data_IF_979686444502
#
_entry.id   IF_979686444502
#
_cell.length_a   1.000
_cell.length_b   1.000
_cell.length_c   1.000
_cell.angle_alpha   90.00
_cell.angle_beta   90.00
_cell.angle_gamma   90.00
#
_symmetry.space_group_name_H-M   'P 1'
#
loop_
_entity.id
_entity.type
_entity.pdbx_description
1 polymer ?
#
# COMPACT_ATOMS: atom_id res chain seq x y z
N UNK A 1 -1.47 12.96 19.50
CA UNK A 1 -2.05 13.72 18.68
C UNK A 1 -2.41 13.45 17.55
N UNK A 2 -3.96 12.89 17.58
CA UNK A 2 -4.62 12.47 16.45
C UNK A 2 -5.84 12.81 15.95
N UNK A 3 -6.85 12.34 15.14
CA UNK A 3 -8.11 12.89 15.07
C UNK A 3 -9.22 12.71 15.97
N UNK A 4 -10.14 13.73 16.70
CA UNK A 4 -10.73 13.65 17.62
C UNK A 4 -12.34 12.89 17.05
N UNK A 5 -12.72 11.78 17.21
CA UNK A 5 -13.80 11.06 16.65
C UNK A 5 -14.85 11.55 17.71
N UNK A 6 -16.37 12.30 17.02
CA UNK A 6 -17.33 12.81 17.54
C UNK A 6 -18.18 11.67 18.36
N UNK A 7 -17.83 10.71 17.73
CA UNK A 7 -19.03 9.02 18.56
C UNK A 7 -18.39 8.95 20.04
N UNK A 8 -17.35 8.44 19.64
CA UNK A 8 -16.75 8.10 21.25
C UNK A 8 -15.45 8.72 21.73
N UNK A 9 -15.08 10.17 21.37
CA UNK A 9 -14.01 10.77 21.84
C UNK A 9 -12.43 10.15 22.09
N UNK A 10 -12.84 8.86 20.93
CA UNK A 10 -11.46 8.04 20.66
C UNK A 10 -10.55 9.17 19.82
N UNK A 11 -9.12 9.42 19.79
CA UNK A 11 -8.41 9.64 19.15
C UNK A 11 -7.71 8.68 18.99
N UNK A 12 -7.60 9.02 17.27
CA UNK A 12 -7.36 8.22 16.42
C UNK A 12 -5.75 8.51 15.79
N UNK A 13 -4.68 7.66 15.74
CA UNK A 13 -3.29 8.10 16.08
C UNK A 13 -3.01 8.58 14.33
N UNK A 14 -2.49 9.23 13.93
CA UNK A 14 -1.87 9.67 12.78
C UNK A 14 -0.95 9.36 11.91
N UNK A 15 -0.54 9.41 10.98
CA UNK A 15 0.39 8.60 10.25
C UNK A 15 0.66 9.46 8.95
N UNK A 16 2.22 9.36 8.32
CA UNK A 16 2.22 9.94 6.82
C UNK A 16 3.52 8.79 6.31
N UNK A 17 3.39 9.25 4.99
CA UNK A 17 3.75 8.18 4.64
C UNK A 17 5.24 8.45 3.67
N UNK A 18 6.32 7.96 4.03
CA UNK A 18 7.75 8.52 3.09
C UNK A 18 7.87 8.90 2.12
N UNK A 19 6.92 7.88 0.92
CA UNK A 19 7.07 8.43 -0.19
C UNK A 19 6.14 9.35 -0.82
N UNK A 20 5.77 10.47 0.17
CA UNK A 20 4.69 10.94 -0.24
C UNK A 20 5.17 12.61 0.14
N UNK A 21 6.67 12.31 0.91
CA UNK A 21 6.90 14.14 1.04
C UNK A 21 8.17 14.47 0.01
N UNK A 22 8.31 13.92 -1.03
CA UNK A 22 9.23 14.15 -2.38
C UNK A 22 10.79 13.23 -1.95
N UNK A 23 11.31 14.17 -3.26
CA UNK A 23 12.90 12.76 -2.77
C UNK A 23 13.69 13.93 -1.75
N UNK A 24 14.03 12.93 -1.32
CA UNK A 24 15.41 13.03 0.15
C UNK A 24 16.43 13.43 -0.89
N UNK A 25 16.28 14.90 -0.72
CA UNK A 25 17.97 15.46 -0.85
C UNK A 25 18.57 15.55 0.53
N UNK A 26 17.87 14.93 1.39
CA UNK A 26 18.06 15.60 3.08
C UNK A 26 18.02 14.26 3.69
N UNK A 27 18.75 13.26 4.75
CA UNK A 27 18.95 12.48 5.02
C UNK A 27 18.06 12.74 6.80
N UNK A 28 17.08 13.58 6.87
CA UNK A 28 16.44 13.78 7.97
C UNK A 28 14.85 13.22 8.32
N UNK A 29 14.54 12.26 9.27
CA UNK A 29 13.46 12.67 8.70
C UNK A 29 12.43 13.74 9.27
N UNK A 30 11.38 14.10 8.25
CA UNK A 30 10.44 14.99 8.55
C UNK A 30 10.17 15.38 9.63
N UNK A 31 9.98 16.59 10.84
CA UNK A 31 9.65 16.60 11.84
C UNK A 31 8.48 16.89 12.32
N UNK A 32 7.78 16.08 13.04
CA UNK A 32 6.62 15.27 13.55
C UNK A 32 5.30 15.99 12.74
N UNK A 33 5.38 17.31 12.62
CA UNK A 33 4.29 17.89 11.98
C UNK A 33 2.99 17.75 12.38
N UNK A 34 2.87 17.21 13.54
CA UNK A 34 1.79 16.86 14.08
C UNK A 34 1.10 15.43 13.98
N UNK A 35 1.88 14.38 13.42
CA UNK A 35 1.60 13.15 13.40
C UNK A 35 2.42 12.34 14.31
N UNK A 36 1.75 10.88 14.44
CA UNK A 36 2.39 10.12 15.53
C UNK A 36 3.18 9.01 14.70
N UNK A 37 3.18 8.93 13.86
CA UNK A 37 4.05 7.51 13.22
C UNK A 37 4.31 8.01 11.85
N UNK A 38 5.38 6.98 10.83
CA UNK A 38 5.90 6.99 9.61
C UNK A 38 5.50 5.40 9.33
N UNK A 39 4.87 6.16 7.86
CA UNK A 39 5.04 4.70 7.32
C UNK A 39 5.72 4.53 5.91
N UNK A 40 7.34 3.92 6.48
CA UNK A 40 8.36 3.85 5.97
C UNK A 40 8.53 3.36 4.58
N UNK A 41 8.67 3.70 3.33
CA UNK A 41 8.39 3.14 2.21
C UNK A 41 9.74 2.47 1.83
N UNK A 42 10.24 1.11 1.35
CA UNK A 42 11.49 0.70 0.87
C UNK A 42 12.38 1.07 0.10
N UNK A 43 11.86 2.04 -0.84
CA UNK A 43 12.94 3.13 -1.72
C UNK A 43 13.93 3.90 -0.87
N UNK A 44 12.82 4.47 0.09
CA UNK A 44 13.02 5.68 1.14
C UNK A 44 14.63 5.34 1.95
N UNK A 45 13.99 3.36 2.49
CA UNK A 45 14.99 3.31 3.29
C UNK A 45 16.31 2.64 2.31
N UNK A 46 16.27 2.32 1.15
CA UNK A 46 16.97 2.06 0.16
C UNK A 46 18.17 3.31 0.19
N UNK A 47 17.34 4.76 -0.41
CA UNK A 47 18.38 6.12 -0.17
C UNK A 47 18.55 5.69 0.50
N UNK A 48 18.19 6.19 2.18
CA UNK A 48 19.17 6.58 3.25
C UNK A 48 20.12 5.50 3.41
N UNK A 49 20.15 4.46 2.73
CA UNK A 49 20.97 3.52 2.65
C UNK A 49 22.41 4.14 2.16
N UNK A 50 21.97 4.87 1.10
CA UNK A 50 23.10 5.49 0.38
C UNK A 50 24.14 6.62 1.14
N UNK A 51 22.61 7.29 1.63
CA UNK A 51 23.19 8.46 2.73
C UNK A 51 24.56 7.91 3.78
N UNK A 52 23.97 6.05 4.70
CA UNK A 52 24.79 6.03 5.27
C UNK A 52 25.96 5.38 5.02
N UNK A 53 26.39 4.33 3.80
CA UNK A 53 27.72 3.54 3.42
C UNK A 53 27.78 4.14 1.93
N UNK A 54 27.61 5.21 1.21
CA UNK A 54 28.01 5.79 0.56
C UNK A 54 27.35 5.13 -0.68
N UNK A 55 26.77 4.19 -0.67
CA UNK A 55 26.28 3.15 -2.16
C UNK A 55 24.53 2.84 -1.68
N UNK A 56 24.11 3.36 -2.33
CA UNK A 56 22.68 2.34 -2.50
C UNK A 56 22.42 0.82 -1.93
N UNK A 57 22.08 0.05 -1.47
CA UNK A 57 22.19 -0.98 -0.91
C UNK A 57 21.06 -1.88 -2.26
N UNK A 58 21.08 -3.43 -2.96
CA UNK A 58 20.62 -3.88 -4.00
C UNK A 58 19.19 -4.17 -3.00
N UNK A 59 18.38 -4.48 -3.63
CA UNK A 59 16.83 -4.32 -3.08
C UNK A 59 16.66 -6.07 -2.38
N UNK A 60 17.98 -6.78 -2.72
CA UNK A 60 17.33 -8.18 -2.29
C UNK A 60 18.99 -8.26 -1.24
N UNK A 61 19.35 -7.30 -1.03
CA UNK A 61 20.74 -7.22 0.61
C UNK A 61 19.77 -7.69 1.13
N UNK A 62 19.25 -8.31 2.30
CA UNK A 62 18.43 -7.79 3.32
C UNK A 62 19.22 -7.53 4.45
N UNK A 63 20.77 -8.40 4.92
CA UNK A 63 21.11 -7.88 5.51
C UNK A 63 21.38 -6.36 5.94
N UNK A 64 22.35 -5.79 5.06
CA UNK A 64 22.58 -4.30 3.87
C UNK A 64 21.30 -3.72 4.47
N UNK A 65 20.04 -3.48 4.04
CA UNK A 65 18.54 -3.20 4.57
C UNK A 65 18.88 -3.66 5.77
N UNK A 66 18.70 -4.38 6.74
CA UNK A 66 18.58 -4.30 7.94
C UNK A 66 19.40 -3.91 8.77
N UNK A 67 20.32 -3.67 8.52
CA UNK A 67 21.78 -2.47 8.89
C UNK A 67 21.06 -1.22 9.32
N UNK A 68 20.69 -0.54 7.68
CA UNK A 68 20.41 0.60 7.61
C UNK A 68 18.50 0.92 8.28
N UNK A 69 18.26 0.00 8.29
CA UNK A 69 16.65 -0.25 9.41
C UNK A 69 16.78 0.25 10.88
N UNK A 70 17.54 -0.71 11.03
CA UNK A 70 18.20 -0.33 12.66
C UNK A 70 18.85 1.10 12.83
N UNK A 71 19.18 1.60 11.99
CA UNK A 71 20.19 3.54 12.20
C UNK A 71 18.66 3.92 12.17
N UNK A 72 17.80 3.75 11.39
CA UNK A 72 16.48 4.66 11.53
C UNK A 72 15.69 4.54 12.33
N UNK A 73 15.67 3.81 13.86
CA UNK A 73 14.72 3.55 14.63
C UNK A 73 15.29 4.79 15.74
N UNK A 74 16.49 4.87 15.80
CA UNK A 74 16.68 5.93 16.71
C UNK A 74 16.38 7.65 16.54
N UNK A 75 16.55 7.23 15.01
CA UNK A 75 16.15 8.84 14.47
C UNK A 75 14.38 8.82 14.30
N UNK A 76 14.21 8.24 14.49
CA UNK A 76 12.24 8.28 14.37
C UNK A 76 12.24 8.54 16.32
N UNK A 77 12.69 7.67 16.79
CA UNK A 77 12.80 8.68 18.08
C UNK A 77 13.16 9.38 18.79
N UNK A 78 14.03 10.26 18.15
CA UNK A 78 14.73 11.42 18.28
C UNK A 78 13.94 12.43 17.90
N UNK A 79 13.41 12.17 16.81
CA UNK A 79 11.85 13.61 16.01
C UNK A 79 10.62 12.97 17.01
N UNK A 80 10.38 11.73 18.06
CA UNK A 80 9.31 11.77 18.10
C UNK A 80 8.44 11.36 17.48
N UNK A 81 8.41 10.24 16.66
CA UNK A 81 7.47 9.43 15.79
C UNK A 81 7.69 8.02 15.96
N UNK A 82 6.74 7.31 15.55
CA UNK A 82 6.93 5.44 16.02
C UNK A 82 7.12 5.53 14.05
N UNK A 83 7.34 4.14 13.83
CA UNK A 83 7.25 3.72 12.83
C UNK A 83 5.95 2.54 12.62
N UNK A 84 5.17 3.43 11.78
CA UNK A 84 3.41 2.25 12.02
C UNK A 84 3.61 0.95 11.22
N UNK A 85 4.69 1.35 9.99
CA UNK A 85 4.10 0.13 8.71
C UNK A 85 5.79 0.31 8.02
N UNK A 86 5.86 -0.90 7.16
CA UNK A 86 6.79 -1.35 6.13
C UNK A 86 5.86 -1.50 5.09
N UNK A 87 6.44 -0.66 4.29
CA UNK A 87 5.49 -0.29 2.65
C UNK A 87 6.56 -1.18 2.00
N UNK A 88 6.72 -2.80 1.21
CA UNK A 88 8.00 -3.20 0.93
C UNK A 88 7.70 -3.03 -0.73
N UNK A 89 8.43 -3.75 -1.76
CA UNK A 89 8.74 -3.94 -2.74
C UNK A 89 7.04 -4.10 -3.98
N UNK A 90 6.70 -3.97 -4.65
CA UNK A 90 5.21 -4.81 -5.68
C UNK A 90 5.43 -6.20 -5.88
N UNK A 91 4.25 -7.08 -5.86
CA UNK A 91 4.21 -8.06 -6.98
C UNK A 91 4.17 -9.22 -5.81
N UNK A 92 4.07 -9.52 -5.01
CA UNK A 92 4.18 -10.95 -4.19
C UNK A 92 3.08 -11.83 -4.52
N UNK A 93 2.05 -12.21 -4.55
CA UNK A 93 0.84 -13.14 -4.77
C UNK A 93 0.45 -13.88 -6.39
N UNK A 94 -0.30 -14.73 -6.41
CA UNK A 94 -1.00 -15.28 -7.40
C UNK A 94 -0.35 -15.82 -8.34
N UNK A 95 0.78 -16.07 -8.37
CA UNK A 95 1.91 -16.62 -9.39
C UNK A 95 1.09 -18.10 -9.60
N UNK A 96 1.11 -19.13 -10.99
CA UNK A 96 0.96 -19.97 -11.11
C UNK A 96 1.59 -21.06 -10.70
N UNK A 97 0.89 -21.98 -10.11
CA UNK A 97 1.60 -23.53 -9.85
C UNK A 97 2.27 -24.41 -10.61
N UNK A 98 3.52 -24.38 -10.84
CA UNK A 98 4.06 -25.54 -11.96
C UNK A 98 4.90 -24.49 -12.66
N UNK A 99 4.09 -23.49 -13.56
CA UNK A 99 5.41 -23.24 -14.87
C UNK A 99 6.30 -21.71 -14.43
N UNK A 100 6.02 -21.38 -12.75
CA UNK A 100 6.58 -20.22 -12.52
C UNK A 100 6.79 -20.32 -10.53
N UNK A 101 6.98 -21.48 -10.38
CA UNK A 101 7.64 -21.83 -9.13
C UNK A 101 8.77 -21.07 -8.49
N UNK A 102 9.47 -20.59 -9.31
CA UNK A 102 10.70 -19.52 -8.68
C UNK A 102 10.01 -18.61 -8.62
N UNK A 103 8.97 -17.72 -9.14
CA UNK A 103 8.78 -16.43 -9.11
C UNK A 103 8.08 -16.51 -7.62
N UNK A 104 7.16 -17.79 -7.55
CA UNK A 104 6.25 -17.78 -5.94
C UNK A 104 7.40 -17.54 -5.29
N UNK A 105 8.44 -18.79 -4.99
CA UNK A 105 9.09 -18.96 -4.15
C UNK A 105 10.28 -17.27 -3.73
N UNK A 106 10.74 -16.90 -5.18
CA UNK A 106 11.01 -15.16 -4.70
C UNK A 106 10.22 -14.65 -4.19
N UNK A 107 9.24 -14.14 -3.96
CA UNK A 107 8.33 -13.95 -3.71
C UNK A 107 7.82 -14.33 -1.97
N UNK A 108 8.01 -15.55 -1.97
CA UNK A 108 8.27 -15.65 -0.50
C UNK A 108 9.28 -15.73 0.08
N UNK A 109 10.84 -15.47 -0.75
CA UNK A 109 12.17 -15.39 -0.10
C UNK A 109 11.89 -13.46 0.49
N UNK A 110 11.49 -12.90 -0.40
CA UNK A 110 11.57 -11.88 -0.55
C UNK A 110 10.65 -11.08 1.17
N UNK A 111 9.29 -11.99 1.02
CA UNK A 111 8.61 -11.31 2.71
C UNK A 111 9.42 -11.96 3.98
N UNK A 112 10.38 -13.01 3.54
CA UNK A 112 11.20 -13.20 4.80
C UNK A 112 12.32 -11.83 4.67
N UNK A 113 12.76 -12.02 3.97
CA UNK A 113 13.48 -10.61 4.38
C UNK A 113 13.44 -9.46 4.49
N UNK A 114 11.73 -9.05 4.26
CA UNK A 114 10.73 -7.76 4.88
C UNK A 114 10.58 -8.03 6.35
N UNK A 115 10.66 -9.57 6.43
CA UNK A 115 10.09 -9.57 8.22
C UNK A 115 11.14 -9.22 9.12
N UNK A 116 12.72 -9.55 8.30
CA UNK A 116 13.80 -9.12 9.16
C UNK A 116 13.76 -7.79 9.49
N UNK A 117 13.38 -6.87 8.41
CA UNK A 117 13.77 -5.93 7.99
C UNK A 117 12.45 -5.05 9.73
N UNK A 118 11.37 -5.70 9.23
CA UNK A 118 10.16 -5.11 10.15
C UNK A 118 10.75 -5.25 11.82
N UNK A 119 11.36 -6.37 11.75
CA UNK A 119 11.83 -6.63 13.33
C UNK A 119 13.29 -5.51 13.89
N UNK A 120 13.49 -5.38 12.67
CA UNK A 120 14.80 -4.08 13.08
C UNK A 120 14.03 -2.53 12.91
N UNK A 121 13.48 -2.29 12.27
CA UNK A 121 12.35 -1.18 12.56
C UNK A 121 11.77 -1.09 13.50
N UNK A 122 11.53 -2.09 14.42
CA UNK A 122 10.77 -2.38 15.33
C UNK A 122 9.04 -1.80 15.01
N UNK A 123 8.23 -2.51 13.67
CA UNK A 123 7.42 -2.43 13.39
C UNK A 123 6.43 -3.32 13.47
N UNK A 124 5.52 -3.59 13.75
CA UNK A 124 4.06 -4.74 13.91
C UNK A 124 3.58 -4.58 12.33
N UNK A 125 3.55 -3.72 11.39
CA UNK A 125 3.03 -3.74 10.63
C UNK A 125 3.12 -3.87 9.02
N UNK A 126 3.04 -4.57 8.48
CA UNK A 126 3.37 -5.06 6.53
C UNK A 126 2.09 -4.39 5.59
N UNK A 127 2.41 -3.05 4.75
CA UNK A 127 1.53 -3.32 3.56
C UNK A 127 1.36 -4.13 2.68
N UNK A 128 0.82 -5.24 2.71
CA UNK A 128 0.79 -5.65 1.16
C UNK A 128 0.00 -4.64 0.15
N UNK A 129 0.34 -4.27 -1.08
CA UNK A 129 -0.11 -4.07 -2.01
C UNK A 129 -0.77 -5.21 -2.83
N UNK A 130 -1.68 -5.05 -3.42
CA UNK A 130 -2.22 -6.18 -4.51
C UNK A 130 -1.23 -5.94 -5.59
N UNK A 131 -0.83 -6.99 -6.00
CA UNK A 131 -0.01 -7.29 -7.57
C UNK A 131 -0.47 -6.33 -8.51
N UNK A 132 0.35 -5.57 -9.20
CA UNK A 132 0.12 -4.73 -10.61
C UNK A 132 0.72 -5.47 -11.67
N UNK A 133 -0.38 -5.41 -12.82
CA UNK A 133 0.05 -5.45 -13.87
C UNK A 133 0.60 -6.80 -14.36
N UNK A 134 0.99 -8.15 -13.57
CA UNK A 134 1.35 -9.36 -14.14
C UNK A 134 0.07 -10.18 -14.97
N UNK A 135 0.00 -10.10 -15.67
CA UNK A 135 -1.05 -10.72 -16.92
C UNK A 135 -1.15 -12.08 -16.54
N UNK A 136 0.04 -12.63 -15.75
CA UNK A 136 0.25 -13.99 -15.77
C UNK A 136 -0.23 -14.82 -14.06
N UNK A 137 -0.87 -13.97 -13.38
CA UNK A 137 -1.52 -13.82 -12.15
C UNK A 137 -2.98 -14.69 -12.40
N UNK A 138 -2.83 -15.83 -11.25
CA UNK A 138 -4.20 -16.64 -11.86
C UNK A 138 -5.26 -15.78 -11.27
N UNK A 139 -6.32 -16.37 -12.47
CA UNK A 139 -7.80 -15.58 -11.76
C UNK A 139 -8.54 -16.19 -10.59
N UNK A 140 -8.13 -17.01 -10.01
CA UNK A 140 -8.77 -17.25 -8.54
C UNK A 140 -8.77 -17.08 -7.73
N UNK A 141 -9.27 -15.91 -7.07
CA UNK A 141 -9.45 -15.55 -5.84
C UNK A 141 -8.90 -16.18 -4.46
N UNK A 142 -9.51 -17.54 -4.65
CA UNK A 142 -9.05 -19.19 -3.73
C UNK A 142 -7.21 -19.13 -3.80
N UNK A 143 -6.77 -18.77 -5.24
CA UNK A 143 -5.44 -19.09 -4.95
C UNK A 143 -4.73 -17.76 -4.52
N UNK A 144 -5.13 -16.47 -4.38
CA UNK A 144 -4.78 -15.12 -4.26
C UNK A 144 -4.65 -15.18 -2.26
N UNK A 145 -6.06 -15.56 -2.11
CA UNK A 145 -6.13 -15.23 -0.90
C UNK A 145 -4.86 -16.83 -0.08
N UNK A 146 -5.08 -17.92 -0.64
CA UNK A 146 -3.97 -19.34 -0.14
C UNK A 146 -2.82 -18.56 -0.08
N UNK A 147 -1.78 -17.80 -1.13
CA UNK A 147 -0.86 -17.09 -0.94
C UNK A 147 -1.10 -16.00 0.24
N UNK A 148 -2.10 -15.06 0.23
CA UNK A 148 -2.20 -14.08 1.11
C UNK A 148 -2.15 -15.17 2.79
N UNK A 149 -2.91 -15.95 2.88
CA UNK A 149 -2.70 -16.83 3.97
C UNK A 149 -1.74 -17.01 4.62
N UNK A 150 -0.76 -17.45 3.91
CA UNK A 150 0.74 -17.97 3.47
C UNK A 150 1.39 -16.81 4.13
N UNK A 151 1.29 -15.42 3.86
CA UNK A 151 1.92 -14.63 3.69
C UNK A 151 1.82 -14.26 5.27
N UNK A 152 0.43 -14.11 5.82
CA UNK A 152 -0.44 -13.68 7.04
C UNK A 152 0.19 -14.29 8.00
N UNK A 153 0.45 -16.44 7.79
CA UNK A 153 0.46 -17.34 8.98
C UNK A 153 2.35 -17.21 9.09
N UNK A 154 3.15 -16.76 8.05
CA UNK A 154 4.62 -16.28 8.31
C UNK A 154 4.73 -15.41 8.79
N UNK A 155 3.76 -13.88 8.86
CA UNK A 155 3.83 -12.75 9.88
C UNK A 155 3.60 -13.02 11.54
N UNK A 156 2.47 -14.32 11.50
CA UNK A 156 1.70 -14.53 12.58
C UNK A 156 2.87 -15.15 14.08
N UNK A 157 3.80 -15.81 12.68
CA UNK A 157 4.69 -16.71 13.73
C UNK A 157 5.51 -15.25 14.69
N UNK A 158 6.07 -14.37 14.41
CA UNK A 158 6.20 -13.04 14.44
C UNK A 158 6.09 -12.06 15.65
N UNK A 159 4.41 -12.62 15.44
CA UNK A 159 3.78 -11.25 15.99
C UNK A 159 3.08 -10.35 15.37
N UNK A 160 3.44 -10.33 14.10
CA UNK A 160 3.16 -9.52 12.88
C UNK A 160 1.85 -9.52 12.18
N UNK A 161 1.13 -8.18 11.92
CA UNK A 161 0.06 -7.80 10.84
C UNK A 161 0.26 -7.46 9.52
N UNK A 162 -0.94 -8.05 8.68
CA UNK A 162 -0.69 -7.51 7.27
C UNK A 162 -1.61 -6.98 7.04
N UNK A 163 -1.98 -5.85 6.53
CA UNK A 163 -2.49 -4.61 5.61
C UNK A 163 -2.63 -4.87 4.29
N UNK A 164 -3.49 -5.50 4.09
CA UNK A 164 -3.87 -5.55 2.65
C UNK A 164 -4.50 -4.22 1.80
N UNK A 165 -4.24 -3.88 0.71
CA UNK A 165 -4.08 -2.88 0.24
C UNK A 165 -4.57 -2.89 -1.54
N UNK A 166 -5.98 -2.60 -1.81
CA UNK A 166 -6.30 -2.86 -3.54
C UNK A 166 -5.56 -2.05 -4.24
N UNK A 167 -5.33 -1.75 -5.68
CA UNK A 167 -4.83 -0.84 -6.77
C UNK A 167 -5.68 -0.91 -7.24
N UNK A 168 -5.64 0.47 -7.99
CA UNK A 168 -7.15 0.65 -8.95
C UNK A 168 -6.63 0.63 -10.28
N UNK A 169 -5.00 -0.20 -10.32
CA UNK A 169 -4.51 -0.52 -11.80
C UNK A 169 -4.01 -1.82 -11.28
N UNK A 170 -4.37 -2.89 -10.60
CA UNK A 170 -4.18 -3.91 -10.62
C UNK A 170 -4.36 -5.12 -11.58
N UNK A 171 -4.43 -6.05 -11.59
CA UNK A 171 -4.67 -6.97 -12.40
C UNK A 171 -5.87 -7.55 -12.36
N UNK A 172 -6.25 -8.18 -10.90
CA UNK A 172 -7.01 -8.96 -10.29
C UNK A 172 -8.15 -7.81 -9.24
N UNK A 173 -7.16 -7.05 -8.14
CA UNK A 173 -7.74 -6.06 -7.07
C UNK A 173 -7.75 -5.26 -7.02
N UNK A 174 -9.22 -4.51 -8.26
CA UNK A 174 -8.97 -3.00 -8.27
C UNK A 174 -10.03 -2.65 -7.25
N UNK A 175 -10.78 -3.27 -6.93
CA UNK A 175 -11.27 -3.06 -6.04
C UNK A 175 -11.35 -2.79 -4.62
N UNK A 176 -12.11 -2.31 -3.27
CA UNK A 176 -12.13 -2.49 -2.10
C UNK A 176 -13.00 -3.95 -2.23
N UNK A 177 -13.82 -4.22 -2.90
CA UNK A 177 -14.88 -5.63 -3.11
C UNK A 177 -13.89 -6.84 -3.48
N UNK A 178 -12.99 -6.22 -4.44
CA UNK A 178 -11.94 -7.43 -4.47
C UNK A 178 -11.12 -8.00 -3.13
N UNK A 179 -10.32 -7.01 -3.18
CA UNK A 179 -9.74 -7.14 -1.68
C UNK A 179 -10.24 -7.54 -0.30
N UNK A 180 -11.44 -7.56 -0.17
CA UNK A 180 -12.37 -8.06 0.83
C UNK A 180 -12.62 -9.26 0.99
N UNK A 181 -12.58 -10.02 -0.62
CA UNK A 181 -13.23 -11.30 -0.80
C UNK A 181 -11.70 -11.93 0.14
N UNK A 182 -10.75 -11.13 -0.96
CA UNK A 182 -9.36 -11.95 -0.54
C UNK A 182 -9.36 -12.42 0.89
N UNK A 183 -9.37 -11.12 2.01
CA UNK A 183 -8.95 -11.00 2.97
C UNK A 183 -9.78 -12.27 3.57
N UNK A 184 -10.96 -12.17 3.56
CA UNK A 184 -12.10 -12.93 3.98
C UNK A 184 -11.96 -14.46 3.46
N UNK A 185 -11.43 -14.54 2.41
CA UNK A 185 -11.39 -16.01 2.01
C UNK A 185 -9.56 -16.40 2.77
N UNK A 186 -9.25 -15.50 2.86
CA UNK A 186 -7.72 -16.02 3.83
C UNK A 186 -7.94 -16.10 5.65
N UNK A 187 -9.34 -15.96 5.66
CA UNK A 187 -9.77 -15.84 7.58
C UNK A 187 -8.76 -16.04 8.55
N UNK A 188 -7.54 -14.82 8.41
CA UNK A 188 -6.73 -15.12 9.51
C UNK A 188 -6.98 -13.57 10.41
N UNK A 189 -6.78 -14.11 11.47
CA UNK A 189 -6.77 -12.79 12.44
C UNK A 189 -5.85 -11.50 12.17
N UNK A 190 -4.43 -11.97 12.00
CA UNK A 190 -3.92 -10.58 11.74
C UNK A 190 -3.42 -10.50 10.38
N UNK A 191 -5.23 -10.44 9.39
CA UNK A 191 -4.64 -9.79 8.09
C UNK A 191 -6.17 -9.36 7.85
N UNK A 192 -6.19 -8.06 7.68
CA UNK A 192 -6.93 -6.41 7.53
C UNK A 192 -7.06 -5.98 5.96
N UNK A 193 -7.83 -5.05 6.23
CA UNK A 193 -7.24 -4.03 4.86
C UNK A 193 -7.12 -2.83 5.17
N UNK A 194 -6.18 -2.51 4.23
CA UNK A 194 -5.56 -0.89 3.95
C UNK A 194 -6.23 -0.42 2.86
N UNK A 195 -7.48 0.63 3.54
CA UNK A 195 -8.39 1.11 2.95
C UNK A 195 -8.01 2.59 1.72
N UNK A 196 -7.71 2.63 0.94
CA UNK A 196 -6.64 3.68 0.31
C UNK A 196 -8.17 4.92 -0.55
N UNK A 197 -8.50 5.60 -0.19
CA UNK A 197 -9.50 6.55 -0.39
C UNK A 197 -9.08 6.80 -2.15
N UNK A 198 -8.06 7.28 -2.70
CA UNK A 198 -7.29 7.55 -4.27
C UNK A 198 -7.40 5.87 -4.81
N UNK A 199 -7.03 5.09 -4.51
CA UNK A 199 -7.31 3.11 -4.57
C UNK A 199 -8.71 2.80 -4.89
N UNK A 200 -9.66 3.55 -3.85
CA UNK A 200 -10.98 3.23 -4.24
C UNK A 200 -11.47 4.02 -5.26
N UNK A 201 -11.43 5.47 -4.91
CA UNK A 201 -12.11 6.43 -6.13
C UNK A 201 -11.46 5.99 -7.37
N UNK A 202 -10.50 5.42 -7.54
CA UNK A 202 -9.34 5.55 -8.98
C UNK A 202 -9.69 4.00 -9.10
N UNK A 203 -10.82 3.01 -8.62
CA UNK A 203 -11.65 2.02 -8.88
C UNK A 203 -12.27 2.33 -9.45
N UNK A 204 -13.70 2.89 -9.28
CA UNK A 204 -14.82 3.04 -9.16
C UNK A 204 -15.42 4.53 -9.37
N UNK A 205 -14.61 5.40 -9.35
CA UNK A 205 -15.56 6.61 -9.44
C UNK A 205 -14.60 7.54 -10.65
N UNK A 206 -12.88 7.95 -10.46
CA UNK A 206 -12.37 8.45 -11.40
C UNK A 206 -11.62 8.08 -12.35
N UNK A 207 -11.23 8.77 -13.40
CA UNK A 207 -10.50 8.32 -14.39
C UNK A 207 -9.40 9.51 -14.93
N UNK A 208 -8.45 9.25 -15.11
CA UNK A 208 -7.30 10.45 -15.56
C UNK A 208 -7.57 10.35 -17.35
N UNK A 209 -8.06 9.31 -17.77
CA UNK A 209 -8.11 9.31 -19.07
C UNK A 209 -8.93 10.25 -19.57
N UNK A 210 -10.37 10.40 -19.11
CA UNK A 210 -11.40 11.55 -19.19
C UNK A 210 -11.40 13.00 -19.47
N UNK A 211 -12.03 13.64 -19.92
CA UNK A 211 -11.80 15.22 -19.63
C UNK A 211 -12.31 16.36 -18.39
N UNK A 212 -13.28 15.12 -18.25
CA UNK A 212 -14.30 15.22 -17.27
C UNK A 212 -13.74 14.74 -15.64
N UNK A 213 -12.43 14.24 -15.71
CA UNK A 213 -11.85 13.52 -14.87
C UNK A 213 -12.59 11.60 -14.12
N UNK A 214 -13.69 11.79 -14.55
CA UNK A 214 -14.89 10.41 -14.28
C UNK A 214 -14.88 9.56 -15.25
N UNK A 215 -15.50 8.16 -14.73
CA UNK A 215 -15.76 7.29 -15.47
C UNK A 215 -16.75 7.68 -16.25
N UNK A 216 -17.05 7.74 -17.73
CA UNK A 216 -18.09 8.44 -18.29
C UNK A 216 -18.35 7.09 -19.35
N UNK A 217 -18.45 5.58 -18.94
CA UNK A 217 -19.21 4.51 -19.60
C UNK A 217 -20.88 4.82 -18.69
N UNK A 218 -20.79 5.51 -18.32
CA UNK A 218 -22.24 5.51 -17.79
C UNK A 218 -22.86 7.53 -17.42
N UNK A 219 -24.14 7.67 -17.28
CA UNK A 219 -24.20 9.24 -17.00
C UNK A 219 -23.61 9.34 -15.28
N UNK A 220 -23.37 10.76 -15.49
CA UNK A 220 -22.68 11.29 -13.62
C UNK A 220 -24.04 10.67 -12.68
N UNK A 221 -24.97 11.00 -12.97
CA UNK A 221 -25.91 10.71 -12.03
C UNK A 221 -26.17 9.03 -11.38
N UNK A 222 -25.85 8.42 -12.63
CA UNK A 222 -25.79 7.21 -12.41
C UNK A 222 -24.30 6.19 -11.84
N UNK A 223 -23.14 7.08 -11.95
CA UNK A 223 -21.49 7.36 -11.18
C UNK A 223 -21.96 7.23 -9.94
N UNK A 224 -22.58 9.04 -9.35
CA UNK A 224 -22.78 9.52 -8.10
C UNK A 224 -23.38 8.17 -7.37
N UNK A 225 -24.05 8.10 -7.66
CA UNK A 225 -25.50 6.38 -7.40
C UNK A 225 -24.68 5.36 -6.94
N UNK A 226 -24.12 4.81 -7.60
CA UNK A 226 -22.78 3.94 -7.90
C UNK A 226 -22.15 3.72 -6.82
N UNK A 227 -21.34 5.05 -6.94
CA UNK A 227 -20.32 5.44 -5.57
C UNK A 227 -20.94 5.30 -4.27
N UNK A 228 -21.85 6.20 -4.19
CA UNK A 228 -22.88 6.28 -2.77
C UNK A 228 -22.67 4.88 -2.36
N UNK A 229 -23.53 4.17 -3.19
CA UNK A 229 -24.21 2.95 -2.96
C UNK A 229 -22.86 1.99 -2.09
N UNK A 230 -21.83 1.96 -3.18
CA UNK A 230 -20.77 1.48 -2.96
C UNK A 230 -19.93 1.24 -1.67
N UNK A 231 -19.80 2.88 -1.35
CA UNK A 231 -19.69 3.34 -0.27
C UNK A 231 -19.95 2.80 1.05
N UNK A 232 -21.82 2.55 1.03
CA UNK A 232 -22.71 2.28 1.83
C UNK A 232 -22.41 0.49 1.83
N UNK A 233 -21.82 0.18 0.98
CA UNK A 233 -21.94 -0.98 1.12
C UNK A 233 -20.40 -1.80 2.02
N UNK A 234 -19.69 -1.08 1.57
CA UNK A 234 -18.25 -1.10 2.31
C UNK A 234 -18.33 -0.94 4.11
N UNK A 235 -19.08 0.28 4.12
CA UNK A 235 -19.10 0.35 5.88
C UNK A 235 -20.30 -0.91 5.58
N UNK A 236 -20.95 -1.07 5.21
CA UNK A 236 -21.79 -2.32 6.10
C UNK A 236 -21.16 -3.48 6.13
N UNK A 237 -20.86 -3.94 5.19
CA UNK A 237 -20.01 -5.27 4.92
C UNK A 237 -18.39 -5.67 5.58
N UNK A 238 -17.96 -4.50 5.56
CA UNK A 238 -16.30 -4.77 6.64
C UNK A 238 -16.22 -4.84 7.62
N UNK A 239 -16.04 -5.39 8.47
CA UNK A 239 -15.80 -5.43 10.19
C UNK A 239 -15.04 -4.12 10.57
N UNK A 240 -15.15 -3.77 11.04
CA UNK A 240 -14.07 -2.70 11.76
C UNK A 240 -13.07 -3.14 11.93
N UNK A 241 -13.13 -4.32 12.53
CA UNK A 241 -11.81 -4.57 13.22
C UNK A 241 -10.80 -5.22 12.08
N UNK A 242 -11.17 -5.60 10.50
CA UNK A 242 -10.76 -6.17 9.64
C UNK A 242 -10.10 -4.55 8.84
N UNK A 243 -10.29 -3.41 9.36
CA UNK A 243 -9.84 -1.98 8.88
C UNK A 243 -8.77 -2.11 9.81
N UNK A 244 -7.19 -2.05 9.17
CA UNK A 244 -6.08 -1.76 9.50
C UNK A 244 -5.59 -0.52 9.60
N UNK A 245 -6.02 0.06 8.58
CA UNK A 245 -5.43 1.45 8.32
C UNK A 245 -6.64 2.25 7.03
N UNK A 246 -6.81 3.21 7.34
CA UNK A 246 -7.21 3.83 6.30
C UNK A 246 -6.25 5.03 5.63
N UNK A 247 -5.91 5.22 4.61
CA UNK A 247 -5.06 6.00 3.86
C UNK A 247 -5.86 6.95 3.20
N UNK A 248 -5.28 7.81 3.95
CA UNK A 248 -5.80 9.71 3.43
C UNK A 248 -5.24 10.18 2.08
N UNK A 249 -5.59 9.59 0.46
CA UNK A 249 -5.13 10.37 -0.16
C UNK A 249 -6.25 10.50 -0.96
N UNK A 250 -5.68 11.98 -2.08
CA UNK A 250 -5.93 12.15 -3.40
C UNK A 250 -5.09 12.50 -4.71
N UNK A 251 -6.30 12.91 -5.74
CA UNK A 251 -5.60 13.15 -7.28
C UNK A 251 -5.79 14.28 -7.70
N UNK A 252 -4.73 14.97 -8.44
CA UNK A 252 -5.59 16.16 -9.49
C UNK A 252 -6.22 15.78 -10.44
N UNK A 253 -7.22 16.52 -11.17
CA UNK A 253 -7.91 15.99 -12.37
C UNK A 253 -7.07 16.58 -13.60
N UNK A 254 -7.10 15.86 -14.02
CA UNK A 254 -5.62 15.87 -15.30
C UNK A 254 -6.22 17.01 -16.50
N UNK A 255 -5.30 17.76 -16.81
CA UNK A 255 -6.08 18.52 -17.82
C UNK A 255 -4.36 19.02 -18.72
N UNK A 256 -3.99 18.63 -19.95
CA UNK A 256 -4.92 17.36 -20.78
C UNK A 256 -5.14 15.95 -19.95
N UNK A 257 -6.07 15.26 -20.16
CA UNK A 257 -5.69 13.85 -19.94
C UNK A 257 -4.72 12.70 -20.23
N UNK A 258 -4.76 12.14 -19.15
CA UNK A 258 -3.45 11.10 -19.44
C UNK A 258 -4.15 9.97 -20.57
N UNK A 259 -3.51 10.15 -21.83
CA UNK A 259 -3.38 8.92 -22.57
C UNK A 259 -3.38 7.66 -21.80
N UNK A 260 -4.60 7.01 -22.60
CA UNK A 260 -4.77 5.09 -22.13
C UNK A 260 -3.97 4.33 -23.22
N UNK A 261 -2.78 4.50 -22.91
CA UNK A 261 -1.71 3.55 -23.16
C UNK A 261 -0.77 3.34 -22.20
N UNK A 262 0.36 2.27 -22.43
CA UNK A 262 1.25 2.44 -21.71
C UNK A 262 2.22 3.37 -22.08
N UNK A 263 2.92 4.23 -20.76
CA UNK A 263 3.92 5.17 -21.28
C UNK A 263 5.47 4.28 -21.86
N UNK A 264 6.51 5.01 -21.94
CA UNK A 264 7.92 4.59 -22.90
C UNK A 264 8.63 3.56 -21.76
N UNK A 265 8.01 3.48 -20.44
CA UNK A 265 8.57 2.47 -19.03
C UNK A 265 7.33 1.49 -19.34
N UNK A 266 6.10 1.57 -20.19
CA UNK A 266 5.31 0.60 -19.86
C UNK A 266 4.40 0.57 -18.60
N UNK A 267 4.71 2.21 -18.13
CA UNK A 267 3.43 1.81 -17.01
C UNK A 267 1.52 2.84 -17.10
N UNK A 268 0.80 1.84 -16.67
CA UNK A 268 -0.27 2.19 -17.08
C UNK A 268 -0.72 3.49 -16.46
N UNK A 269 -2.02 4.01 -17.12
CA UNK A 269 -2.39 5.70 -16.78
C UNK A 269 -2.84 6.07 -15.19
N UNK A 270 -3.53 4.97 -14.86
CA UNK A 270 -3.84 5.04 -13.12
C UNK A 270 -2.11 5.00 -12.49
N UNK A 271 -1.17 4.03 -13.04
CA UNK A 271 -0.35 4.17 -11.88
C UNK A 271 0.22 5.54 -12.06
N UNK A 272 0.64 5.95 -13.18
CA UNK A 272 1.24 7.10 -13.49
C UNK A 272 0.35 8.76 -12.91
N UNK A 273 -1.00 8.48 -12.71
CA UNK A 273 -2.00 9.51 -12.00
C UNK A 273 -1.12 9.44 -10.39
N UNK A 274 -1.48 7.86 -9.65
CA UNK A 274 -0.81 7.78 -9.04
C UNK A 274 0.61 7.77 -8.46
N UNK A 275 1.53 8.37 -8.91
CA UNK A 275 2.82 8.43 -8.46
C UNK A 275 3.46 10.36 -9.00
N UNK A 276 2.85 10.26 -9.82
CA UNK A 276 3.19 11.99 -10.70
C UNK A 276 1.98 12.83 -10.24
N UNK A 277 1.09 12.32 -9.84
CA UNK A 277 -0.22 13.85 -9.73
C UNK A 277 -1.06 13.61 -8.27
N UNK A 278 -0.84 12.93 -7.59
CA UNK A 278 -1.35 13.44 -5.76
C UNK A 278 -0.86 14.72 -5.61
N UNK A 279 -1.48 15.09 -4.49
CA UNK A 279 -1.13 16.35 -3.40
C UNK A 279 -0.28 15.74 -2.93
N UNK A 280 0.87 16.78 -2.28
CA UNK A 280 1.76 16.92 -1.23
C UNK A 280 0.87 16.55 -0.29
N UNK A 281 1.13 16.16 1.33
CA UNK A 281 0.49 16.48 2.79
C UNK A 281 1.45 17.88 2.70
N UNK A 282 -0.11 18.78 3.30
CA UNK A 282 0.06 20.03 3.36
C UNK A 282 -0.38 20.10 4.67
#
# INVERSE_FOLDING_TARGET
MGIQYPYNNAVIPTSFATCSIGSYSHPALPENAGFNAVELAMPDLLAYGMFLNGEEPDASDYDTIVEVARAIKPLAEEVGVGILMLKPFVNFEGWKLGLQDSEREDAFARARGWLMVMEALGTDMLQKLASSDAEEISPSVDDLAADVAKLADMCAEEGFRVAYENRCWATRTRTWKAAWEIVKNADKPNLGLCLGTFQILGGEFGDPTTRTGLIEDICRAELESRWRASLRQLSATVPAEKIFLVQLSDAYRMDPPIKESRDSQGSLSRFRWSQDHRPLPR
#
